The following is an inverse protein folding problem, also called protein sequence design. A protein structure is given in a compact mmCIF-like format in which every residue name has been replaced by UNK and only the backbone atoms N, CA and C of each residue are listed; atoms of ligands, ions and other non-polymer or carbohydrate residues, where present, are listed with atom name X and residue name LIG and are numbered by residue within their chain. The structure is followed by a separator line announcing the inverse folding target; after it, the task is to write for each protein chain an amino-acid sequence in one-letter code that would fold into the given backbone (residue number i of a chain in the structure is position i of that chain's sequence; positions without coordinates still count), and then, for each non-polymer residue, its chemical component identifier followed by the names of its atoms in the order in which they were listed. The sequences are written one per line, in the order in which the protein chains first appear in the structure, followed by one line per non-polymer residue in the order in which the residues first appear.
data_IF_498683165692
#
_entry.id   IF_498683165692
#
_cell.length_a   1.000
_cell.length_b   1.000
_cell.length_c   1.000
_cell.angle_alpha   90.00
_cell.angle_beta   90.00
_cell.angle_gamma   90.00
#
_symmetry.space_group_name_H-M   'P 1'
#
loop_
_entity.id
_entity.type
_entity.pdbx_description
1 polymer ?
#
# COMPACT_ATOMS: atom_id res chain seq x y z
N UNK A 1 -26.46 -6.45 -67.44
CA UNK A 1 -27.84 -6.57 -67.60
C UNK A 1 -28.29 -8.24 -66.11
N UNK A 2 -29.49 -7.13 -65.78
CA UNK A 2 -30.53 -7.73 -65.00
C UNK A 2 -30.07 -8.05 -63.11
N UNK A 3 -30.16 -7.11 -62.70
CA UNK A 3 -29.66 -7.53 -60.72
C UNK A 3 -31.82 -8.02 -60.91
N UNK A 4 -31.97 -9.11 -60.47
CA UNK A 4 -33.41 -9.48 -60.00
C UNK A 4 -33.45 -9.16 -58.60
N UNK A 5 -34.17 -8.03 -58.07
CA UNK A 5 -34.58 -7.98 -56.77
C UNK A 5 -35.89 -8.49 -56.17
N UNK A 6 -35.37 -9.65 -55.55
CA UNK A 6 -36.32 -10.55 -55.14
C UNK A 6 -37.09 -9.87 -53.39
N UNK A 7 -38.71 -9.45 -53.77
CA UNK A 7 -39.19 -8.74 -52.61
C UNK A 7 -39.40 -9.83 -51.98
N UNK A 8 -38.86 -10.06 -50.71
CA UNK A 8 -39.58 -11.08 -50.00
C UNK A 8 -41.17 -10.63 -49.28
N UNK A 9 -41.87 -11.29 -49.57
CA UNK A 9 -43.34 -10.96 -49.43
C UNK A 9 -43.60 -12.07 -48.10
N UNK A 10 -43.66 -11.29 -46.94
CA UNK A 10 -44.24 -12.00 -45.58
C UNK A 10 -45.79 -11.93 -45.83
N UNK A 11 -46.29 -13.23 -45.52
CA UNK A 11 -47.50 -13.64 -45.76
C UNK A 11 -47.94 -13.00 -44.27
N UNK A 12 -49.74 -12.25 -44.60
CA UNK A 12 -50.08 -11.63 -43.39
C UNK A 12 -50.51 -12.21 -42.61
N UNK A 13 -50.74 -13.20 -42.48
CA UNK A 13 -50.44 -14.22 -41.15
C UNK A 13 -49.65 -14.29 -40.21
N UNK A 14 -48.27 -14.04 -40.88
CA UNK A 14 -47.06 -13.81 -39.56
C UNK A 14 -46.74 -12.76 -39.28
N UNK A 15 -47.66 -11.65 -39.99
CA UNK A 15 -47.38 -10.15 -39.23
C UNK A 15 -48.46 -10.49 -38.14
N UNK A 16 -49.64 -10.43 -38.11
CA UNK A 16 -50.66 -10.42 -36.52
C UNK A 16 -49.78 -11.21 -36.34
N UNK A 17 -49.58 -12.25 -35.93
CA UNK A 17 -48.51 -13.68 -34.82
C UNK A 17 -47.33 -12.62 -34.27
N UNK A 18 -46.48 -11.89 -35.01
CA UNK A 18 -45.20 -11.39 -34.55
C UNK A 18 -45.88 -10.00 -34.16
N UNK A 19 -46.52 -9.51 -34.60
CA UNK A 19 -47.28 -8.29 -33.79
C UNK A 19 -48.15 -8.81 -32.26
N UNK A 20 -48.80 -9.61 -31.72
CA UNK A 20 -49.07 -10.34 -31.04
C UNK A 20 -47.96 -10.48 -30.21
N UNK A 21 -46.83 -11.20 -30.47
CA UNK A 21 -45.85 -11.43 -29.70
C UNK A 21 -44.85 -10.46 -29.00
N UNK A 22 -44.88 -9.36 -30.37
CA UNK A 22 -43.83 -8.25 -29.89
C UNK A 22 -45.25 -7.49 -28.70
N UNK A 23 -46.26 -7.20 -28.43
CA UNK A 23 -47.17 -6.38 -27.84
C UNK A 23 -47.28 -7.40 -26.21
N UNK A 24 -46.95 -8.47 -26.46
CA UNK A 24 -46.85 -9.74 -25.48
C UNK A 24 -45.71 -9.22 -24.20
N UNK A 25 -44.30 -9.15 -25.02
CA UNK A 25 -43.07 -8.88 -25.09
C UNK A 25 -42.95 -7.73 -24.46
N UNK A 26 -43.51 -6.85 -24.63
CA UNK A 26 -43.45 -4.88 -24.31
C UNK A 26 -43.65 -4.91 -22.51
N UNK A 27 -44.50 -5.77 -21.82
CA UNK A 27 -44.48 -5.02 -20.88
C UNK A 27 -43.06 -5.63 -20.06
N UNK A 28 -42.73 -6.93 -20.13
CA UNK A 28 -41.93 -7.72 -19.90
C UNK A 28 -40.55 -7.00 -19.61
N UNK A 29 -40.58 -6.61 -21.04
CA UNK A 29 -38.95 -5.69 -21.63
C UNK A 29 -39.22 -4.10 -20.09
N UNK A 30 -40.31 -3.50 -20.66
CA UNK A 30 -40.57 -2.30 -19.82
C UNK A 30 -39.80 -2.83 -18.55
N UNK A 31 -40.64 -3.48 -18.13
CA UNK A 31 -40.16 -4.11 -16.70
C UNK A 31 -39.13 -4.75 -16.24
N UNK A 32 -37.98 -5.44 -16.65
CA UNK A 32 -36.94 -5.27 -16.35
C UNK A 32 -36.10 -3.97 -17.17
N UNK A 33 -36.30 -3.42 -17.82
CA UNK A 33 -35.28 -2.28 -17.51
C UNK A 33 -35.87 -0.93 -16.80
N UNK A 34 -37.36 -1.23 -16.12
CA UNK A 34 -37.46 -0.32 -14.57
C UNK A 34 -36.53 -0.66 -13.92
N UNK A 35 -36.95 -2.45 -13.61
CA UNK A 35 -35.54 -2.81 -12.68
C UNK A 35 -34.25 -2.66 -12.49
N UNK A 36 -33.75 -2.80 -13.64
CA UNK A 36 -32.41 -2.32 -14.02
C UNK A 36 -32.15 -0.31 -13.98
N UNK A 37 -32.79 0.56 -14.24
CA UNK A 37 -33.11 1.53 -13.94
C UNK A 37 -33.18 2.08 -12.47
N UNK A 38 -33.93 1.03 -12.07
CA UNK A 38 -34.20 1.19 -10.70
C UNK A 38 -32.80 0.49 -9.46
N UNK A 39 -32.01 -0.63 -10.19
CA UNK A 39 -30.94 -1.01 -9.35
C UNK A 39 -29.66 0.24 -9.93
N UNK A 40 -29.80 0.78 -10.76
CA UNK A 40 -28.86 1.70 -11.70
C UNK A 40 -29.14 3.00 -10.46
N UNK A 41 -30.37 3.55 -10.19
CA UNK A 41 -30.48 4.83 -9.19
C UNK A 41 -30.12 4.74 -7.69
N UNK A 42 -29.98 2.79 -7.15
CA UNK A 42 -30.09 2.35 -5.90
C UNK A 42 -28.20 2.31 -5.77
N UNK A 43 -27.37 1.95 -6.80
CA UNK A 43 -26.20 1.69 -6.97
C UNK A 43 -25.47 2.96 -6.70
N UNK A 44 -26.00 3.85 -7.63
CA UNK A 44 -25.67 5.56 -7.76
C UNK A 44 -26.31 6.18 -6.63
N UNK A 45 -26.97 5.96 -6.62
CA UNK A 45 -27.80 6.76 -4.78
C UNK A 45 -26.90 6.41 -3.66
N UNK A 46 -26.50 4.83 -3.77
CA UNK A 46 -25.61 4.90 -2.86
C UNK A 46 -24.12 5.13 -2.71
N UNK A 47 -23.44 5.10 -3.82
CA UNK A 47 -22.03 5.56 -4.07
C UNK A 47 -22.41 6.68 -4.11
N UNK A 48 -23.23 7.63 -4.19
CA UNK A 48 -23.44 8.86 -3.82
C UNK A 48 -23.48 9.60 -2.81
N UNK A 49 -24.42 8.69 -2.16
CA UNK A 49 -24.85 8.64 -0.46
C UNK A 49 -23.77 8.90 0.35
N UNK A 50 -22.72 7.84 -0.39
CA UNK A 50 -21.30 7.52 0.50
C UNK A 50 -20.02 8.73 0.06
N UNK A 51 -20.41 9.13 -1.31
CA UNK A 51 -19.50 10.15 -2.13
C UNK A 51 -19.85 11.31 -1.24
N UNK A 52 -21.23 11.56 -0.68
CA UNK A 52 -21.71 13.06 -0.05
C UNK A 52 -20.89 13.07 1.30
N UNK A 53 -21.21 11.47 2.16
CA UNK A 53 -20.98 11.18 3.41
C UNK A 53 -19.03 11.55 3.25
N UNK A 54 -18.47 11.33 2.24
CA UNK A 54 -16.99 11.57 2.25
C UNK A 54 -16.52 12.99 1.90
N UNK A 55 -17.62 13.87 1.16
CA UNK A 55 -17.49 15.44 1.39
C UNK A 55 -17.73 16.38 2.06
N UNK A 56 -18.69 15.44 3.51
CA UNK A 56 -18.84 16.46 4.54
C UNK A 56 -18.41 15.93 5.81
N UNK A 57 -17.19 14.81 5.89
CA UNK A 57 -16.67 14.74 6.94
C UNK A 57 -15.38 15.99 6.70
N UNK A 58 -15.50 16.93 7.28
CA UNK A 58 -14.47 18.17 7.62
C UNK A 58 -13.07 17.07 8.16
N UNK A 59 -11.90 17.44 7.86
CA UNK A 59 -11.23 16.02 7.87
C UNK A 59 -10.52 16.98 9.05
N UNK A 60 -10.95 17.07 10.16
CA UNK A 60 -10.87 17.64 10.93
C UNK A 60 -11.53 16.76 12.47
N UNK A 61 -10.52 16.82 13.77
CA UNK A 61 -10.77 16.01 14.89
C UNK A 61 -11.53 15.16 15.07
N UNK A 62 -11.86 14.04 13.98
CA UNK A 62 -12.22 12.69 14.91
C UNK A 62 -11.01 12.23 15.12
N UNK A 63 -11.07 11.79 16.88
CA UNK A 63 -10.05 11.03 16.97
C UNK A 63 -9.06 9.69 16.45
N UNK A 64 -7.91 9.37 17.01
CA UNK A 64 -7.77 7.89 16.02
C UNK A 64 -8.42 6.91 17.32
N UNK A 65 -9.03 5.95 17.22
CA UNK A 65 -9.84 4.72 17.59
C UNK A 65 -8.49 4.15 17.88
N UNK A 66 -8.09 3.40 19.42
CA UNK A 66 -7.02 2.32 19.19
C UNK A 66 -7.40 0.93 19.80
N UNK A 67 -7.17 -0.03 19.66
CA UNK A 67 -7.42 -1.61 20.18
C UNK A 67 -6.09 -1.32 21.46
N UNK A 68 -6.38 -1.97 22.72
CA UNK A 68 -5.54 -2.56 23.45
C UNK A 68 -5.29 -3.94 23.29
N UNK A 69 -4.02 -4.15 22.96
CA UNK A 69 -2.89 -5.41 22.40
C UNK A 69 -2.53 -6.17 23.30
N UNK A 70 -1.72 -5.48 24.38
CA UNK A 70 -1.13 -5.64 25.01
C UNK A 70 -1.11 -4.43 26.72
N UNK A 71 -0.27 -4.99 27.52
CA UNK A 71 0.00 -4.08 28.71
C UNK A 71 -0.19 -4.42 29.56
N UNK A 72 1.04 -4.06 30.61
CA UNK A 72 0.86 -4.11 32.45
C UNK A 72 -0.47 -3.62 32.96
N UNK A 73 -0.94 -2.86 32.45
CA UNK A 73 -2.26 -2.30 33.37
C UNK A 73 -2.99 -1.97 32.19
N UNK A 74 -4.42 -2.14 31.64
CA UNK A 74 -5.16 -1.96 30.85
C UNK A 74 -5.95 -0.60 31.22
N UNK A 75 -5.82 -0.03 32.52
CA UNK A 75 -6.33 0.82 33.01
C UNK A 75 -5.45 2.14 32.80
N UNK A 76 -4.13 2.10 32.76
CA UNK A 76 -3.07 3.37 32.72
C UNK A 76 -3.71 4.43 31.75
N UNK A 77 -3.52 5.67 31.84
CA UNK A 77 -3.74 6.41 30.72
C UNK A 77 -2.81 6.91 30.18
N UNK A 78 -0.86 6.24 30.19
CA UNK A 78 -0.37 6.27 29.41
C UNK A 78 -0.26 5.67 28.44
N UNK A 79 -0.10 5.48 27.09
CA UNK A 79 0.16 4.45 26.33
C UNK A 79 1.36 4.66 25.28
N UNK A 80 1.83 3.53 25.12
CA UNK A 80 2.92 2.69 24.22
C UNK A 80 2.14 2.68 22.99
N UNK A 81 2.18 3.33 21.81
CA UNK A 81 1.81 3.45 20.28
C UNK A 81 2.83 2.04 19.81
N UNK A 82 2.25 1.02 19.32
CA UNK A 82 2.55 0.51 17.93
C UNK A 82 1.95 0.71 16.86
N UNK A 83 2.57 1.21 15.84
CA UNK A 83 2.52 2.32 14.29
C UNK A 83 2.39 1.25 13.43
N UNK A 84 1.58 0.53 13.09
CA UNK A 84 2.11 -0.43 12.14
C UNK A 84 2.12 0.19 10.57
N UNK A 85 3.51 -0.04 9.66
CA UNK A 85 3.99 0.31 8.29
C UNK A 85 4.00 -0.76 7.34
N UNK A 86 3.18 -1.71 7.01
CA UNK A 86 2.93 -2.67 6.18
C UNK A 86 2.72 -2.14 4.55
N UNK A 87 3.50 -3.14 3.65
CA UNK A 87 3.48 -3.22 2.64
C UNK A 87 4.27 -1.82 1.64
N UNK A 88 4.12 -1.39 0.25
CA UNK A 88 4.82 -0.86 -0.21
C UNK A 88 4.83 0.33 0.06
N UNK A 89 5.76 1.39 -0.15
CA UNK A 89 5.62 2.81 0.74
C UNK A 89 6.16 3.62 -0.96
N UNK A 90 4.39 4.03 -0.62
CA UNK A 90 3.90 5.19 -1.51
C UNK A 90 3.86 6.42 -1.42
N UNK A 91 4.29 7.16 -2.85
CA UNK A 91 3.45 8.84 -2.30
C UNK A 91 1.94 9.00 -2.42
N UNK A 92 1.42 8.09 -2.84
CA UNK A 92 -0.34 7.93 -2.99
C UNK A 92 -0.54 8.86 -4.84
N UNK A 93 0.43 9.60 -5.22
CA UNK A 93 0.16 9.83 -6.02
C UNK A 93 -0.38 9.29 -7.50
N UNK A 94 -1.59 8.88 -7.74
CA UNK A 94 -1.87 8.35 -9.35
C UNK A 94 -2.69 7.45 -8.96
N UNK A 95 -2.21 6.25 -7.34
CA UNK A 95 -3.24 5.21 -7.03
C UNK A 95 -4.12 5.56 -6.23
N UNK A 96 -5.64 5.57 -6.45
CA UNK A 96 -6.85 4.88 -5.47
C UNK A 96 -5.99 4.39 -4.52
N UNK A 97 -6.26 5.10 -3.67
CA UNK A 97 -5.42 3.98 -1.79
C UNK A 97 -5.91 2.43 -1.67
N UNK A 98 -6.00 1.92 -2.98
CA UNK A 98 -6.94 0.60 -3.22
C UNK A 98 -5.84 -0.57 -2.81
N UNK A 99 -5.78 -0.88 -1.41
CA UNK A 99 -4.26 -2.01 -1.33
C UNK A 99 -3.64 -1.81 0.33
N UNK A 100 -2.96 -2.58 0.70
CA UNK A 100 -1.91 -2.90 1.35
C UNK A 100 -1.01 -2.05 1.21
N UNK A 101 -0.46 -0.86 1.94
CA UNK A 101 0.38 -0.35 1.15
C UNK A 101 0.94 0.97 2.34
N UNK A 102 2.08 1.40 2.43
CA UNK A 102 2.37 2.59 2.97
C UNK A 102 2.21 4.19 2.48
N UNK A 103 1.06 4.19 2.68
CA UNK A 103 1.09 5.87 2.01
C UNK A 103 1.23 7.02 2.90
N UNK A 104 1.74 7.88 2.06
CA UNK A 104 2.22 9.43 2.84
C UNK A 104 1.22 10.17 3.43
N UNK A 105 -0.02 10.16 2.24
CA UNK A 105 -1.27 11.14 2.92
C UNK A 105 -1.57 10.77 3.96
N UNK A 106 -1.80 9.16 4.03
CA UNK A 106 -2.32 8.27 5.96
C UNK A 106 -1.41 8.63 7.08
N UNK A 107 -0.22 8.70 6.35
CA UNK A 107 0.79 8.96 7.48
C UNK A 107 0.81 10.26 7.89
N UNK A 108 0.46 10.82 7.33
CA UNK A 108 0.46 12.56 7.66
C UNK A 108 -0.64 12.80 8.59
N UNK A 109 -2.16 12.18 8.09
CA UNK A 109 -3.10 12.45 8.93
C UNK A 109 -3.23 11.42 9.89
N UNK A 110 -2.38 10.72 10.30
CA UNK A 110 -2.52 9.65 11.62
C UNK A 110 -1.73 10.76 12.27
N UNK A 111 -0.28 10.97 12.07
CA UNK A 111 0.87 11.42 12.49
C UNK A 111 0.11 13.09 13.27
N UNK A 112 -0.67 13.66 12.36
CA UNK A 112 -1.19 14.63 13.09
C UNK A 112 -1.56 14.47 14.39
N UNK A 113 -2.78 13.52 14.28
CA UNK A 113 -3.91 13.32 15.69
C UNK A 113 -2.84 12.40 16.67
N UNK A 114 -1.58 11.77 16.04
CA UNK A 114 -0.87 10.92 17.24
C UNK A 114 -0.36 12.19 18.24
N UNK A 115 0.28 13.42 17.30
CA UNK A 115 0.91 14.61 17.60
C UNK A 115 -0.20 14.83 18.93
N UNK A 116 -1.18 15.58 18.77
CA UNK A 116 -2.37 15.65 19.50
C UNK A 116 -2.69 15.05 20.97
N UNK A 117 -2.39 13.85 20.90
CA UNK A 117 -3.15 12.99 21.67
C UNK A 117 -1.63 12.66 22.90
N UNK A 118 -1.98 13.88 24.09
CA UNK A 118 -1.14 13.41 25.17
C UNK A 118 -0.63 12.31 25.62
N UNK A 119 -2.02 11.29 25.74
CA UNK A 119 -1.69 10.00 26.50
C UNK A 119 -1.09 9.26 25.73
N UNK A 120 -0.53 9.52 24.57
CA UNK A 120 0.61 8.77 23.79
C UNK A 120 1.91 9.16 24.39
N UNK A 121 2.87 8.30 25.05
CA UNK A 121 3.91 9.12 25.43
C UNK A 121 5.22 8.11 24.51
N UNK A 122 5.15 7.31 23.80
CA UNK A 122 6.03 6.47 22.76
C UNK A 122 5.39 6.10 21.75
N UNK A 123 6.25 5.71 20.83
CA UNK A 123 5.90 5.26 19.31
C UNK A 123 6.69 4.05 19.04
N UNK A 124 6.20 3.10 19.11
CA UNK A 124 7.11 1.57 18.27
C UNK A 124 7.02 1.64 16.76
N UNK A 125 7.68 1.95 15.66
CA UNK A 125 7.45 1.39 14.38
C UNK A 125 7.21 0.45 13.92
N UNK A 126 6.71 -0.52 13.67
CA UNK A 126 6.24 -1.56 13.06
C UNK A 126 6.53 -1.87 11.79
N UNK A 127 7.91 -1.74 10.97
CA UNK A 127 8.08 -2.43 9.74
C UNK A 127 7.80 -3.80 9.18
N UNK A 128 6.73 -4.03 8.10
CA UNK A 128 6.58 -5.00 7.58
C UNK A 128 6.71 -4.80 6.09
N UNK A 129 7.76 -4.02 5.75
CA UNK A 129 7.65 -3.49 4.08
C UNK A 129 9.01 -3.95 3.05
N UNK A 130 8.83 -4.34 1.76
CA UNK A 130 9.94 -4.24 1.03
C UNK A 130 10.51 -3.23 0.54
N UNK A 131 10.33 -1.99 1.31
CA UNK A 131 10.58 -0.72 0.75
C UNK A 131 9.21 0.53 -0.63
N UNK A 132 9.96 1.17 -1.38
CA UNK A 132 8.90 1.16 -2.35
C UNK A 132 9.53 2.42 -3.20
N UNK A 133 8.81 3.75 -3.04
CA UNK A 133 9.66 4.74 -3.91
C UNK A 133 10.60 5.31 -3.41
N UNK A 134 11.69 5.78 -3.54
CA UNK A 134 12.56 6.65 -2.70
C UNK A 134 12.32 8.12 -2.22
N UNK A 135 11.68 8.57 -2.92
CA UNK A 135 10.64 9.98 -2.51
C UNK A 135 9.76 9.93 -1.40
N UNK A 136 9.07 8.78 -1.55
CA UNK A 136 8.07 8.94 -0.48
C UNK A 136 8.92 7.90 0.76
N UNK A 137 9.57 7.34 0.88
CA UNK A 137 10.64 6.85 1.74
C UNK A 137 11.29 7.85 2.37
N UNK A 138 11.50 8.78 1.56
CA UNK A 138 12.11 10.18 2.71
C UNK A 138 11.32 10.89 3.19
N UNK A 139 10.17 11.23 2.60
CA UNK A 139 9.01 11.80 3.48
C UNK A 139 8.52 11.35 4.58
N UNK A 140 8.24 10.09 4.35
CA UNK A 140 7.93 8.98 5.75
C UNK A 140 9.24 8.90 6.81
N UNK A 141 10.49 9.27 6.42
CA UNK A 141 11.74 9.36 7.80
C UNK A 141 11.18 11.01 8.21
N UNK A 142 11.19 12.17 7.30
CA UNK A 142 10.90 12.95 7.82
C UNK A 142 9.76 13.18 8.69
N UNK A 143 8.50 13.00 8.29
CA UNK A 143 7.49 12.61 9.18
C UNK A 143 7.75 11.97 10.31
N UNK A 144 8.39 10.94 10.34
CA UNK A 144 9.00 10.19 11.85
C UNK A 144 9.44 10.99 12.35
N UNK A 145 10.43 11.98 12.08
CA UNK A 145 10.95 12.50 12.87
C UNK A 145 10.81 13.71 13.18
N UNK A 146 9.30 14.67 12.64
CA UNK A 146 8.54 15.40 12.93
C UNK A 146 7.50 14.62 14.33
N UNK A 147 7.08 13.61 14.19
CA UNK A 147 6.51 13.03 15.33
C UNK A 147 7.38 13.29 16.39
N UNK A 148 9.08 12.26 16.17
CA UNK A 148 9.45 12.32 17.34
C UNK A 148 9.94 13.70 17.84
N UNK A 149 10.09 14.93 17.53
CA UNK A 149 10.27 16.08 17.66
C UNK A 149 9.13 16.37 18.79
N UNK A 150 7.92 16.63 18.05
CA UNK A 150 6.28 16.92 18.94
C UNK A 150 6.16 16.01 20.33
N UNK A 151 6.67 14.78 20.28
CA UNK A 151 6.54 14.05 21.45
C UNK A 151 7.91 14.19 22.03
N UNK A 152 9.04 14.59 22.02
CA UNK A 152 9.92 14.53 22.90
C UNK A 152 11.01 13.34 22.99
N UNK A 153 10.63 12.44 22.07
CA UNK A 153 11.08 11.32 21.62
C UNK A 153 12.42 11.24 21.21
N UNK A 154 13.93 11.16 22.01
CA UNK A 154 15.25 11.29 21.10
C UNK A 154 15.57 10.15 20.42
N UNK A 155 15.19 9.29 20.78
CA UNK A 155 15.71 7.82 19.92
C UNK A 155 14.07 6.88 19.35
N UNK A 156 13.83 7.02 17.96
CA UNK A 156 12.67 6.06 17.72
C UNK A 156 12.94 4.62 17.90
N UNK A 157 12.10 3.78 18.46
CA UNK A 157 12.23 2.56 18.29
C UNK A 157 11.40 1.85 17.15
N UNK A 158 11.99 0.92 16.61
CA UNK A 158 11.73 0.42 15.31
C UNK A 158 12.03 -1.18 15.87
N UNK A 159 10.30 -1.60 15.42
CA UNK A 159 10.69 -2.96 15.19
C UNK A 159 10.22 -3.85 14.00
N UNK A 160 11.93 -4.67 13.33
CA UNK A 160 11.70 -5.33 11.66
C UNK A 160 10.65 -6.44 11.83
N UNK A 161 9.43 -6.64 11.62
CA UNK A 161 9.13 -7.79 11.35
C UNK A 161 9.11 -9.24 10.52
N UNK A 162 8.66 -9.14 9.25
CA UNK A 162 8.91 -10.33 8.18
C UNK A 162 10.15 -9.65 7.41
N UNK A 163 9.92 -8.86 7.00
CA UNK A 163 10.66 -7.60 6.12
C UNK A 163 10.35 -6.31 6.17
N UNK A 164 11.41 -5.52 6.40
CA UNK A 164 11.85 -4.28 6.54
C UNK A 164 13.26 -3.67 5.51
N UNK A 165 12.91 -3.78 4.47
CA UNK A 165 13.97 -3.68 3.26
C UNK A 165 14.09 -1.94 2.22
N UNK A 166 14.85 -1.85 1.83
CA UNK A 166 15.22 -0.63 1.07
C UNK A 166 14.59 0.36 1.90
N UNK A 167 13.51 1.16 1.21
CA UNK A 167 13.21 2.37 1.53
C UNK A 167 12.48 2.48 2.99
N UNK A 168 12.27 0.84 3.55
CA UNK A 168 11.85 1.31 4.99
C UNK A 168 13.37 1.39 5.76
N UNK A 169 14.37 0.75 5.49
CA UNK A 169 15.92 1.63 6.20
C UNK A 169 15.59 2.59 6.11
N UNK A 170 15.75 2.96 4.51
CA UNK A 170 16.00 4.87 4.43
C UNK A 170 15.81 5.39 5.00
N UNK A 171 14.00 5.05 5.61
CA UNK A 171 13.16 5.92 6.15
C UNK A 171 13.87 5.78 7.85
N UNK A 172 14.33 4.72 7.98
CA UNK A 172 14.47 4.33 9.68
C UNK A 172 15.49 5.06 9.90
N UNK A 173 16.89 4.71 9.31
CA UNK A 173 17.72 5.53 9.62
C UNK A 173 17.92 7.47 9.20
N UNK A 174 17.14 7.75 9.06
CA UNK A 174 16.65 9.21 8.81
C UNK A 174 16.61 10.08 10.16
N UNK A 175 16.40 9.04 11.32
CA UNK A 175 16.23 9.09 12.50
C UNK A 175 16.90 8.55 13.38
N UNK A 176 18.06 9.47 14.59
CA UNK A 176 18.30 8.43 15.70
C UNK A 176 16.84 7.02 16.09
N UNK A 177 18.11 6.36 15.77
CA UNK A 177 16.91 4.93 15.70
C UNK A 177 17.52 3.53 16.98
N UNK A 178 16.54 2.98 17.36
CA UNK A 178 16.76 1.39 17.99
C UNK A 178 16.20 0.52 17.25
N UNK A 179 16.88 -0.61 16.96
CA UNK A 179 16.04 -1.64 15.97
C UNK A 179 16.03 -2.61 16.51
N UNK A 180 15.23 -3.37 16.65
CA UNK A 180 15.22 -4.87 17.30
C UNK A 180 14.24 -5.51 15.82
N UNK A 181 15.02 -6.71 15.14
CA UNK A 181 14.79 -7.71 14.11
C UNK A 181 13.62 -8.42 14.89
N UNK A 182 12.92 -9.36 14.04
CA UNK A 182 12.23 -10.57 14.58
C UNK A 182 13.62 -11.58 14.47
N UNK A 183 13.36 -12.94 14.75
CA UNK A 183 14.11 -13.99 14.86
C UNK A 183 14.57 -14.03 13.15
N UNK A 184 13.46 -14.49 12.33
CA UNK A 184 13.28 -14.50 11.08
C UNK A 184 12.85 -13.61 10.34
N UNK A 185 13.03 -12.41 10.71
CA UNK A 185 13.10 -11.39 9.99
C UNK A 185 13.89 -11.38 9.13
N UNK A 186 13.77 -10.27 7.53
CA UNK A 186 14.71 -10.02 6.74
C UNK A 186 14.65 -8.37 6.20
N UNK A 187 16.19 -7.71 6.50
CA UNK A 187 16.39 -6.73 6.36
C UNK A 187 17.54 -6.53 5.12
N UNK A 188 18.20 -4.77 5.11
CA UNK A 188 18.79 -4.49 4.07
C UNK A 188 18.13 -4.08 2.40
N UNK A 189 18.42 -5.31 1.15
CA UNK A 189 18.18 -4.64 0.06
C UNK A 189 18.47 -2.79 0.03
N UNK A 190 19.73 -2.91 0.44
CA UNK A 190 20.22 -1.57 0.18
C UNK A 190 20.56 -1.13 -1.29
N UNK A 191 19.77 -0.69 -2.14
CA UNK A 191 20.13 -0.37 -3.37
C UNK A 191 19.37 0.57 -3.95
N UNK A 192 19.11 0.75 -5.26
CA UNK A 192 18.63 1.59 -6.14
C UNK A 192 18.35 0.42 -7.42
N UNK A 193 17.13 1.05 -7.89
CA UNK A 193 16.86 -0.05 -9.29
C UNK A 193 16.02 1.14 -10.26
N UNK A 194 16.17 1.24 -11.35
CA UNK A 194 15.45 1.89 -12.27
C UNK A 194 15.15 0.63 -13.61
N UNK A 195 13.72 0.32 -13.56
CA UNK A 195 13.56 -0.23 -15.20
C UNK A 195 12.85 0.48 -16.33
N UNK A 196 13.16 0.24 -17.43
CA UNK A 196 12.63 0.88 -18.47
C UNK A 196 12.10 -0.27 -19.23
N UNK A 197 10.96 -0.36 -19.53
CA UNK A 197 10.80 -1.37 -20.00
C UNK A 197 10.61 -0.97 -21.81
N UNK A 198 10.99 -2.01 -22.75
CA UNK A 198 10.58 -1.76 -24.46
C UNK A 198 9.77 -2.34 -25.02
N UNK A 199 8.75 -2.25 -25.31
CA UNK A 199 7.62 -2.63 -26.53
C UNK A 199 7.47 -2.32 -28.12
N UNK A 200 9.01 -1.98 -28.48
CA UNK A 200 9.05 -1.21 -29.54
C UNK A 200 8.49 -3.18 -30.51
N UNK A 201 9.33 -3.63 -30.20
CA UNK A 201 8.89 -4.97 -31.04
C UNK A 201 7.39 -5.74 -31.09
N UNK A 202 6.90 -5.10 -30.17
CA UNK A 202 5.23 -5.95 -29.51
C UNK A 202 4.57 -4.72 -30.63
N UNK A 203 5.04 -3.46 -30.21
CA UNK A 203 3.93 -2.29 -31.28
C UNK A 203 4.56 -2.76 -32.42
N UNK A 204 5.37 -3.06 -33.20
CA UNK A 204 5.53 -3.38 -34.40
C UNK A 204 5.01 -4.60 -35.30
N UNK A 205 4.77 -5.31 -34.02
CA UNK A 205 3.77 -6.91 -34.57
C UNK A 205 2.42 -6.84 -34.55
N UNK A 206 1.51 -5.67 -33.91
CA UNK A 206 0.49 -5.21 -34.08
C UNK A 206 0.04 -4.02 -34.64
N UNK A 207 1.19 -3.39 -35.68
CA UNK A 207 0.66 -2.63 -36.53
C UNK A 207 0.62 -0.98 -35.84
N UNK A 208 0.66 -0.98 -34.33
CA UNK A 208 1.14 0.12 -33.52
C UNK A 208 2.05 1.22 -34.30
N UNK A 209 1.72 2.09 -34.39
CA UNK A 209 2.60 3.40 -34.68
C UNK A 209 2.33 4.78 -33.90
N UNK A 210 3.80 4.66 -33.13
CA UNK A 210 3.34 6.57 -32.74
C UNK A 210 3.99 7.27 -33.50
N UNK A 211 3.65 8.53 -33.50
CA UNK A 211 4.66 10.02 -33.52
C UNK A 211 4.31 11.20 -33.03
N UNK A 212 5.87 11.11 -32.24
CA UNK A 212 6.22 12.16 -31.08
C UNK A 212 6.32 13.20 -31.81
N UNK A 213 5.92 14.56 -31.50
CA UNK A 213 6.07 15.44 -31.81
C UNK A 213 6.45 16.39 -30.46
N UNK A 214 7.27 16.68 -30.36
CA UNK A 214 8.51 17.44 -29.20
C UNK A 214 9.35 18.54 -29.53
N UNK A 215 9.30 19.38 -28.51
CA UNK A 215 10.06 20.68 -28.13
C UNK A 215 11.04 20.22 -27.40
N UNK A 216 12.12 20.14 -27.49
CA UNK A 216 13.58 19.43 -26.13
C UNK A 216 14.10 17.93 -26.86
N UNK A 217 14.92 17.73 -26.83
CA UNK A 217 15.41 17.08 -27.45
C UNK A 217 14.89 15.92 -26.67
N UNK A 218 15.35 15.72 -25.30
CA UNK A 218 15.10 14.87 -24.31
C UNK A 218 13.94 14.28 -23.41
N UNK A 219 12.90 15.31 -24.82
CA UNK A 219 11.41 15.07 -24.12
C UNK A 219 10.19 13.81 -23.85
N UNK A 220 10.91 12.72 -24.55
CA UNK A 220 10.60 12.24 -25.02
C UNK A 220 11.62 10.80 -23.96
N UNK A 221 12.77 10.49 -23.39
CA UNK A 221 13.16 10.04 -22.77
C UNK A 221 12.41 8.90 -22.08
N UNK A 222 12.82 7.92 -22.25
CA UNK A 222 11.88 6.35 -21.28
C UNK A 222 10.94 6.22 -22.53
N UNK A 223 10.89 6.72 -23.19
CA UNK A 223 9.99 6.26 -23.85
C UNK A 223 9.87 4.39 -24.37
N UNK A 224 9.00 3.71 -23.91
CA UNK A 224 8.87 2.42 -24.36
C UNK A 224 8.69 1.52 -25.46
N UNK A 225 8.45 2.91 -26.28
CA UNK A 225 8.03 2.18 -27.65
C UNK A 225 9.12 2.41 -29.14
N UNK A 226 10.20 3.05 -28.47
CA UNK A 226 10.87 2.95 -29.36
C UNK A 226 12.66 2.54 -28.22
N UNK A 227 13.29 1.98 -28.93
CA UNK A 227 15.01 1.98 -28.21
C UNK A 227 15.46 2.50 -27.62
N UNK A 228 15.72 2.57 -26.47
CA UNK A 228 16.60 3.68 -25.45
C UNK A 228 17.82 4.16 -26.19
N UNK A 229 18.23 5.12 -26.06
CA UNK A 229 19.53 5.71 -26.80
C UNK A 229 20.82 5.47 -25.78
N UNK A 230 21.83 5.15 -26.21
CA UNK A 230 23.04 5.00 -24.82
C UNK A 230 23.22 6.05 -23.98
N UNK A 231 23.25 7.49 -24.94
CA UNK A 231 23.20 8.49 -23.83
C UNK A 231 21.88 8.98 -22.81
N UNK A 232 21.21 8.63 -23.21
CA UNK A 232 19.68 8.26 -22.12
C UNK A 232 19.90 7.61 -21.18
N UNK A 233 20.32 5.98 -21.69
CA UNK A 233 21.06 5.31 -20.05
C UNK A 233 21.73 5.53 -19.29
N UNK A 234 23.16 6.49 -19.88
CA UNK A 234 24.04 7.13 -19.21
C UNK A 234 23.47 7.87 -18.10
N UNK A 235 22.56 8.69 -18.85
CA UNK A 235 21.49 9.84 -17.70
C UNK A 235 20.98 9.51 -17.04
N UNK A 236 20.31 8.06 -16.76
CA UNK A 236 19.61 7.35 -16.49
C UNK A 236 20.49 6.83 -14.90
N UNK A 237 21.43 5.80 -15.67
CA UNK A 237 22.55 5.52 -14.80
C UNK A 237 23.07 6.22 -13.61
N UNK A 238 23.03 7.91 -14.08
CA UNK A 238 23.66 8.64 -13.39
C UNK A 238 22.90 9.03 -11.95
N UNK A 239 21.41 9.10 -12.47
CA UNK A 239 20.40 9.38 -11.65
C UNK A 239 20.64 8.58 -10.67
N UNK A 240 20.28 7.21 -10.93
CA UNK A 240 20.32 5.91 -9.64
C UNK A 240 21.97 5.99 -9.22
N UNK A 241 22.99 6.12 -9.30
CA UNK A 241 24.08 6.06 -9.30
C UNK A 241 23.92 6.95 -7.86
N UNK A 242 23.17 8.78 -8.12
CA UNK A 242 23.52 9.86 -7.10
C UNK A 242 22.37 8.99 -6.04
N UNK A 243 21.49 8.66 -6.66
CA UNK A 243 20.51 7.79 -5.31
C UNK A 243 20.96 7.10 -4.37
N UNK A 244 21.75 5.93 -5.01
CA UNK A 244 22.24 4.93 -4.48
C UNK A 244 23.24 5.84 -3.58
N UNK A 245 23.99 6.91 -3.46
CA UNK A 245 25.30 7.16 -2.89
C UNK A 245 24.24 7.86 -1.87
N UNK A 246 23.44 9.15 -2.18
CA UNK A 246 22.50 9.64 -1.25
C UNK A 246 22.29 7.85 -0.27
N UNK A 247 21.98 7.21 -0.79
CA UNK A 247 21.39 5.81 0.51
C UNK A 247 22.30 6.06 1.34
N UNK A 248 23.52 5.51 0.82
CA UNK A 248 25.11 5.03 1.91
C UNK A 248 25.22 5.96 2.97
N UNK A 249 25.54 7.30 2.23
CA UNK A 249 25.31 8.37 3.42
C UNK A 249 24.28 8.18 4.15
N UNK A 250 22.61 8.32 4.27
CA UNK A 250 21.86 7.95 4.99
C UNK A 250 22.57 6.63 5.96
N UNK A 251 22.13 5.77 5.91
CA UNK A 251 22.62 4.27 6.07
C UNK A 251 24.05 4.59 6.83
N UNK A 252 24.66 5.62 6.28
CA UNK A 252 26.80 5.79 7.08
C UNK A 252 26.35 6.35 8.19
N UNK A 253 25.05 7.37 8.13
CA UNK A 253 24.77 8.07 9.38
C UNK A 253 24.10 8.12 10.43
N UNK A 254 23.02 7.39 10.01
CA UNK A 254 21.89 6.54 10.52
C UNK A 254 22.77 5.13 11.90
N UNK A 255 23.71 4.40 10.80
CA UNK A 255 24.67 3.75 12.06
C UNK A 255 25.27 3.78 12.40
N UNK A 256 26.13 5.23 11.98
CA UNK A 256 27.36 5.45 12.44
C UNK A 256 28.65 4.84 11.85
N UNK A 257 28.57 4.17 10.45
CA UNK A 257 29.53 3.13 9.98
C UNK A 257 30.51 3.73 9.25
N UNK A 258 31.65 3.50 8.42
CA UNK A 258 32.19 4.20 7.50
C UNK A 258 31.69 3.91 6.40
N UNK A 259 31.65 4.80 5.07
CA UNK A 259 30.96 4.48 4.09
C UNK A 259 31.34 3.40 3.07
N UNK A 260 32.90 3.18 3.05
CA UNK A 260 33.76 1.67 2.37
C UNK A 260 32.45 0.20 3.50
N UNK A 261 32.14 0.66 4.49
CA UNK A 261 31.48 -0.73 5.09
C UNK A 261 30.18 -0.57 4.64
N UNK A 262 29.72 0.19 4.56
CA UNK A 262 28.50 0.31 4.11
C UNK A 262 28.34 0.13 2.50
N UNK A 263 29.25 0.09 1.84
CA UNK A 263 29.41 -0.08 0.37
C UNK A 263 29.46 -1.69 0.39
N UNK A 264 30.28 -2.03 1.32
CA UNK A 264 30.20 -3.31 1.18
C UNK A 264 29.04 -3.87 1.33
N UNK A 265 28.17 -3.95 2.35
CA UNK A 265 26.88 -4.25 2.15
C UNK A 265 25.78 -4.08 1.59
N UNK A 266 26.17 -2.63 0.54
CA UNK A 266 25.53 -1.75 0.09
C UNK A 266 25.06 -2.62 -1.52
N UNK A 267 24.49 -4.28 -1.80
CA UNK A 267 24.83 -4.85 -3.00
C UNK A 267 23.22 -5.19 -3.60
N UNK A 268 22.64 -4.75 -2.84
CA UNK A 268 20.85 -5.26 -3.04
C UNK A 268 20.38 -6.54 -2.73
N UNK A 269 21.52 -6.91 -1.83
CA UNK A 269 20.79 -8.31 -1.26
C UNK A 269 20.01 -8.28 0.44
N UNK A 270 19.29 -8.89 0.62
CA UNK A 270 18.61 -9.11 2.10
C UNK A 270 19.27 -9.72 2.97
N UNK A 271 19.08 -9.42 4.06
CA UNK A 271 19.94 -10.14 5.02
C UNK A 271 19.20 -10.60 6.39
N UNK A 272 19.17 -11.80 6.99
CA UNK A 272 18.51 -12.18 8.04
C UNK A 272 18.63 -11.22 9.20
N UNK A 273 18.01 -11.01 9.87
CA UNK A 273 18.28 -10.25 10.98
C UNK A 273 19.36 -10.27 12.34
N UNK A 274 19.60 -11.90 11.92
CA UNK A 274 20.73 -12.31 12.80
C UNK A 274 21.76 -11.42 11.78
N UNK A 275 22.46 -11.90 10.79
CA UNK A 275 23.51 -11.54 10.04
C UNK A 275 23.45 -9.84 9.96
N UNK A 276 22.22 -9.27 9.75
CA UNK A 276 22.18 -7.70 9.77
C UNK A 276 22.65 -6.98 11.41
N UNK A 277 22.74 -7.85 12.74
CA UNK A 277 23.06 -7.41 13.97
C UNK A 277 24.39 -7.76 13.56
N UNK A 278 25.24 -8.35 13.19
CA UNK A 278 26.10 -8.90 13.09
C UNK A 278 27.18 -7.40 12.11
N UNK A 279 26.70 -7.55 11.26
CA UNK A 279 26.76 -6.28 10.34
C UNK A 279 26.68 -5.16 10.82
N UNK A 280 25.91 -4.79 12.30
CA UNK A 280 25.54 -3.70 12.38
C UNK A 280 24.08 -2.60 11.82
N UNK A 281 23.70 -3.47 10.77
CA UNK A 281 22.80 -2.77 10.34
C UNK A 281 21.68 -2.40 11.25
N UNK A 282 21.33 -4.00 12.16
CA UNK A 282 20.34 -3.17 13.58
C UNK A 282 21.23 -3.74 14.53
N UNK A 283 19.92 -2.90 15.70
CA UNK A 283 20.27 -3.37 16.94
C UNK A 283 20.51 -4.57 18.05
N UNK A 284 19.72 -5.47 17.57
CA UNK A 284 19.30 -7.05 18.35
C UNK A 284 18.27 -7.32 17.49
N UNK A 285 18.15 -8.83 17.69
CA UNK A 285 16.95 -9.75 17.62
C UNK A 285 16.44 -9.82 18.74
N UNK A 286 14.96 -9.35 18.49
CA UNK A 286 14.54 -9.84 20.09
C UNK A 286 12.23 -9.97 19.83
N UNK A 287 11.86 -9.50 20.28
CA UNK A 287 10.03 -9.28 20.26
C UNK A 287 9.51 -7.92 20.11
N UNK A 288 8.41 -7.72 20.05
CA UNK A 288 7.42 -6.73 19.87
C UNK A 288 7.55 -5.94 21.00
N UNK A 289 7.57 -7.37 22.03
CA UNK A 289 7.27 -6.80 23.67
C UNK A 289 8.27 -6.05 24.14
N UNK A 290 9.96 -6.60 23.57
CA UNK A 290 11.00 -5.90 24.17
C UNK A 290 11.16 -4.61 23.69
N UNK A 291 10.48 -4.52 22.24
CA UNK A 291 10.39 -3.10 21.48
C UNK A 291 9.27 -2.44 22.48
N UNK A 292 8.38 -2.59 22.94
CA UNK A 292 7.57 -1.60 23.66
C UNK A 292 7.95 -1.43 24.85
N UNK A 293 8.97 -2.01 25.47
CA UNK A 293 9.37 -2.16 27.02
C UNK A 293 10.53 -1.29 26.57
N UNK A 294 11.72 -1.39 25.44
CA UNK A 294 12.45 -0.37 25.30
C UNK A 294 11.82 1.10 24.89
N UNK A 295 10.73 1.34 24.35
CA UNK A 295 10.28 2.35 23.98
C UNK A 295 9.65 3.26 25.71
N UNK A 296 9.23 2.32 26.48
CA UNK A 296 8.25 2.53 27.74
C UNK A 296 9.60 3.49 28.86
N UNK A 297 10.95 2.18 28.44
CA UNK A 297 12.10 2.81 29.29
C UNK A 297 12.39 3.92 28.71
N UNK A 298 12.45 4.40 27.57
CA UNK A 298 13.15 5.86 26.82
C UNK A 298 12.53 7.11 27.28
N UNK A 299 11.09 6.95 27.90
CA UNK A 299 10.35 8.48 28.48
C UNK A 299 10.10 7.91 29.67
N UNK A 300 10.48 6.82 30.56
CA UNK A 300 10.78 6.77 32.23
C UNK A 300 8.57 6.38 32.62
N UNK A 301 8.12 5.61 31.67
CA UNK A 301 6.29 5.50 31.81
C UNK A 301 6.21 3.45 32.60
N UNK A 302 6.30 3.38 33.75
CA UNK A 302 6.64 2.00 33.74
C UNK A 302 4.83 1.44 33.71
N UNK A 303 3.96 2.48 33.99
CA UNK A 303 2.45 2.03 33.72
C UNK A 303 1.93 2.41 32.61
N UNK A 304 1.93 1.56 31.36
CA UNK A 304 1.24 1.87 30.63
C UNK A 304 0.37 0.70 30.08
N UNK A 305 -0.83 1.62 28.99
CA UNK A 305 -1.29 0.33 27.79
C UNK A 305 -0.39 0.43 26.44
N UNK A 306 -0.10 -0.88 26.01
CA UNK A 306 -0.03 -1.17 24.82
C UNK A 306 -1.16 -1.17 23.65
N UNK A 307 -1.17 0.04 23.08
CA UNK A 307 -2.14 0.36 22.03
C UNK A 307 -1.77 0.49 20.48
N UNK A 308 -2.77 -0.01 19.71
CA UNK A 308 -2.57 0.26 17.80
C UNK A 308 -3.70 1.06 17.37
N UNK A 309 -3.21 1.57 16.24
CA UNK A 309 -4.27 2.63 15.67
C UNK A 309 -5.54 1.40 14.99
N UNK A 310 -6.55 1.58 15.12
CA UNK A 310 -7.37 0.77 14.45
C UNK A 310 -8.24 1.02 12.99
N UNK A 311 -7.63 0.12 12.50
CA UNK A 311 -8.10 -0.04 10.75
C UNK A 311 -9.73 0.24 10.53
N UNK A 312 -10.03 0.72 9.34
CA UNK A 312 -11.04 0.99 9.34
C UNK A 312 -11.93 -0.24 9.25
N UNK A 313 -10.80 -1.33 8.63
CA UNK A 313 -11.37 -2.42 8.67
C UNK A 313 -11.74 -3.25 9.65
N UNK A 314 -11.03 -2.89 10.48
CA UNK A 314 -11.41 -4.00 12.01
C UNK A 314 -12.64 -3.00 12.69
N UNK A 315 -12.62 -1.69 12.32
CA UNK A 315 -14.22 -0.77 12.59
C UNK A 315 -15.44 -1.48 12.20
N UNK A 316 -15.38 -1.41 10.50
CA UNK A 316 -16.24 -2.35 10.61
C UNK A 316 -16.88 -3.74 11.19
N UNK A 317 -15.85 -4.79 11.13
CA UNK A 317 -15.95 -5.99 11.71
C UNK A 317 -16.47 -5.51 13.18
N UNK A 318 -15.88 -4.79 13.84
CA UNK A 318 -16.44 -4.82 15.45
C UNK A 318 -17.79 -3.50 14.93
N UNK A 319 -18.59 -3.16 14.05
CA UNK A 319 -19.74 -2.56 13.66
C UNK A 319 -20.74 -3.49 13.02
N UNK A 320 -20.34 -4.71 13.13
CA UNK A 320 -20.86 -6.14 12.27
C UNK A 320 -21.45 -5.78 10.57
N UNK A 321 -20.85 -4.72 9.91
CA UNK A 321 -20.78 -4.10 8.43
C UNK A 321 -20.69 -5.23 7.99
N UNK A 322 -19.93 -6.07 7.86
CA UNK A 322 -19.21 -6.98 6.78
C UNK A 322 -20.14 -8.17 6.82
N UNK A 323 -20.60 -8.10 7.71
CA UNK A 323 -22.14 -9.37 8.05
C UNK A 323 -23.31 -8.60 7.20
N UNK A 324 -23.55 -8.03 7.31
CA UNK A 324 -24.69 -7.31 6.57
C UNK A 324 -24.34 -6.66 5.08
N UNK A 325 -23.15 -6.46 4.85
CA UNK A 325 -23.10 -6.06 3.40
C UNK A 325 -23.76 -7.54 2.78
N UNK A 326 -22.98 -8.54 3.05
CA UNK A 326 -22.96 -10.06 2.07
C UNK A 326 -24.38 -10.10 2.20
N UNK A 327 -25.15 -10.25 3.45
CA UNK A 327 -26.14 -10.43 3.13
C UNK A 327 -27.48 -9.50 2.50
N UNK A 328 -27.05 -7.89 2.52
CA UNK A 328 -27.57 -7.43 2.06
C UNK A 328 -27.15 -7.20 0.29
N UNK A 329 -26.13 -8.21 -0.57
CA UNK A 329 -25.93 -8.39 -1.88
C UNK A 329 -26.24 -9.83 -2.33
N UNK A 330 -26.93 -10.59 -1.43
CA UNK A 330 -27.55 -11.31 -1.15
C UNK A 330 -26.57 -12.96 -1.86
N UNK A 331 -25.08 -12.19 -1.03
CA UNK A 331 -24.06 -13.51 -1.58
C UNK A 331 -24.08 -14.23 -0.06
N UNK A 332 -24.00 -15.84 0.01
CA UNK A 332 -24.06 -16.12 0.75
C UNK A 332 -22.76 -16.77 1.21
N UNK A 333 -22.65 -17.34 2.56
CA UNK A 333 -21.80 -17.03 3.28
C UNK A 333 -20.40 -18.03 2.71
N UNK A 334 -20.67 -18.96 1.95
CA UNK A 334 -19.93 -20.00 0.85
C UNK A 334 -19.39 -18.99 0.19
N UNK A 335 -19.85 -18.00 -0.64
CA UNK A 335 -19.40 -16.53 -1.59
C UNK A 335 -18.38 -16.14 -0.86
N UNK A 336 -18.76 -15.81 0.26
CA UNK A 336 -17.98 -14.66 1.08
C UNK A 336 -16.67 -15.73 1.40
N UNK A 337 -16.80 -16.78 1.90
CA UNK A 337 -16.27 -17.53 2.07
C UNK A 337 -14.88 -18.00 0.98
N UNK A 338 -15.36 -18.34 -0.16
CA UNK A 338 -14.43 -18.22 -1.60
C UNK A 338 -13.89 -16.93 -1.74
N UNK A 339 -14.38 -15.47 -2.04
CA UNK A 339 -13.94 -14.51 -1.85
C UNK A 339 -12.56 -14.41 -0.90
N UNK A 340 -12.90 -14.73 -0.07
CA UNK A 340 -12.03 -14.64 1.48
C UNK A 340 -11.01 -15.51 1.23
N UNK A 341 -11.23 -16.97 0.70
CA UNK A 341 -10.38 -17.87 0.67
C UNK A 341 -9.05 -17.74 -0.63
N UNK A 342 -10.14 -16.69 -1.35
CA UNK A 342 -8.69 -16.83 -2.89
C UNK A 342 -8.28 -15.47 -2.72
N UNK A 343 -8.68 -14.42 -1.77
CA UNK A 343 -7.61 -13.40 -1.42
C UNK A 343 -7.00 -13.99 -0.72
N UNK A 344 -6.73 -14.49 0.60
CA UNK A 344 -5.39 -15.86 1.19
C UNK A 344 -4.64 -16.26 0.15
N UNK A 345 -5.29 -17.40 -0.50
CA UNK A 345 -4.12 -17.70 -1.66
C UNK A 345 -3.44 -16.72 -2.37
N UNK A 346 -3.65 -15.61 -2.71
CA UNK A 346 -3.52 -15.19 -3.78
C UNK A 346 -2.20 -13.93 -3.04
N UNK A 347 -2.45 -14.40 -1.60
CA UNK A 347 -1.27 -13.74 -0.55
C UNK A 347 -0.19 -14.61 -0.39
N UNK A 348 -0.45 -15.76 -0.23
CA UNK A 348 -0.05 -17.10 0.07
C UNK A 348 1.11 -17.62 -0.87
N UNK A 349 1.01 -17.34 -2.13
CA UNK A 349 1.54 -18.08 -3.32
C UNK A 349 3.21 -17.21 -3.55
N UNK A 350 4.10 -17.56 -2.65
CA UNK A 350 5.45 -17.78 -3.01
C UNK A 350 6.40 -18.80 -1.48
N UNK A 351 6.30 -19.32 -1.14
CA UNK A 351 7.15 -20.40 -0.18
C UNK A 351 6.61 -21.77 -0.21
N UNK A 352 6.32 -22.40 -1.13
CA UNK A 352 6.64 -24.09 -1.05
C UNK A 352 8.10 -24.30 -0.65
N UNK A 353 8.20 -24.69 0.53
CA UNK A 353 8.40 -25.37 0.97
C UNK A 353 8.44 -27.11 1.04
N UNK A 354 8.60 -27.96 0.06
CA UNK A 354 8.35 -29.33 0.30
C UNK A 354 8.86 -29.51 1.62
N UNK A 355 7.84 -29.85 2.17
CA UNK A 355 8.63 -31.24 3.66
C UNK A 355 8.88 -32.30 3.01
N UNK A 356 9.83 -32.58 2.84
CA UNK A 356 10.74 -33.72 2.86
C UNK A 356 12.17 -33.58 2.54
N UNK A 357 13.13 -33.45 3.83
CA UNK A 357 14.01 -34.07 3.82
C UNK A 357 14.47 -33.52 5.63
#
# INVERSE_FOLDING_TARGET
MYEQNQKITVKPELKGFFAVYLLSAIPGIISSFLWMILLIVIVFGAIAGLGNANKQSSAGNTPLSYTITAGQDKSADNKILIYDLSGAISSGIGTSNVGDGIYLDKVTSDFKKIKEDKTIKNVVFRFNSPGGEVYASQMLGDQIRGLMQAKGIATGVFYFDQIAASGALLATYKVPNYIIGNLYGETGSIGVRMSLPNFEKLADNIGYKETVIKAGENKDIGNPLRQTKPEELAYFQKMVDRTYDDFINIVALGRKMDVPKVKALANGFVYFNNDAVTSGLIDKVGTMEEAVTKASLDVNVANYQTVKVESVKSLLQNLGVESNLGNMLGLSNQALDKINSTAKTKSGVMYGLDERY
#
